data_IF_503027661431
#
_entry.id   IF_503027661431
#
_cell.length_a   1.000
_cell.length_b   1.000
_cell.length_c   1.000
_cell.angle_alpha   90.00
_cell.angle_beta   90.00
_cell.angle_gamma   90.00
#
_symmetry.space_group_name_H-M   'P 1'
#
loop_
_entity.id
_entity.type
_entity.pdbx_description
1 polymer ?
#
# COMPACT_ATOMS: atom_id res chain seq x y z
N UNK A 1 -25.05 -13.50 -3.74
CA UNK A 1 -25.32 -12.33 -4.21
C UNK A 1 -26.75 -12.37 -5.22
N UNK A 2 -27.48 -11.56 -5.19
CA UNK A 2 -28.23 -11.64 -6.23
C UNK A 2 -27.81 -10.92 -7.60
N UNK A 3 -28.44 -11.22 -8.60
CA UNK A 3 -27.91 -11.12 -9.76
C UNK A 3 -27.61 -9.63 -10.67
N UNK A 4 -28.73 -9.11 -10.32
CA UNK A 4 -28.84 -7.22 -10.46
C UNK A 4 -27.43 -6.74 -9.32
N UNK A 5 -27.32 -7.19 -8.60
CA UNK A 5 -25.97 -6.60 -7.58
C UNK A 5 -24.66 -6.99 -8.32
N UNK A 6 -24.46 -7.80 -8.93
CA UNK A 6 -23.60 -8.45 -9.57
C UNK A 6 -23.16 -7.76 -10.70
N UNK A 7 -24.66 -7.40 -11.97
CA UNK A 7 -24.61 -6.37 -12.53
C UNK A 7 -24.24 -4.77 -12.10
N UNK A 8 -24.86 -4.56 -11.34
CA UNK A 8 -24.56 -3.03 -10.58
C UNK A 8 -22.89 -3.08 -10.23
N UNK A 9 -22.27 -3.94 -9.69
CA UNK A 9 -20.50 -4.38 -9.33
C UNK A 9 -19.90 -3.94 -10.74
N UNK A 10 -20.37 -4.94 -11.18
CA UNK A 10 -19.15 -4.81 -12.78
C UNK A 10 -19.25 -3.89 -13.43
N UNK A 11 -20.59 -2.98 -13.50
CA UNK A 11 -20.62 -1.51 -13.96
C UNK A 11 -19.85 -0.61 -13.29
N UNK A 12 -20.01 -0.55 -11.95
CA UNK A 12 -19.13 0.00 -10.83
C UNK A 12 -17.36 -0.21 -11.56
N UNK A 13 -17.11 -1.11 -10.98
CA UNK A 13 -15.86 -1.44 -11.58
C UNK A 13 -14.95 -0.88 -12.87
N UNK A 14 -15.89 -1.16 -13.86
CA UNK A 14 -15.48 -0.72 -15.12
C UNK A 14 -16.05 0.87 -15.34
N UNK A 15 -16.17 2.02 -14.68
CA UNK A 15 -16.70 3.00 -14.47
C UNK A 15 -15.41 3.64 -13.71
N UNK A 16 -14.38 2.68 -12.81
CA UNK A 16 -14.03 3.81 -11.98
C UNK A 16 -12.59 3.05 -12.68
N UNK A 17 -12.37 2.19 -13.13
CA UNK A 17 -11.32 2.05 -14.48
C UNK A 17 -11.12 3.05 -15.38
N UNK A 18 -12.12 3.35 -16.13
CA UNK A 18 -12.29 4.34 -17.35
C UNK A 18 -12.08 5.42 -16.64
N UNK A 19 -12.23 5.99 -14.95
CA UNK A 19 -11.99 7.09 -14.65
C UNK A 19 -9.92 7.65 -14.60
N UNK A 20 -9.66 6.40 -13.40
CA UNK A 20 -8.55 6.71 -13.43
C UNK A 20 -7.87 6.08 -15.04
N UNK A 21 -8.00 5.45 -15.64
CA UNK A 21 -7.87 5.60 -17.10
C UNK A 21 -7.51 7.13 -17.62
N UNK A 22 -8.63 7.89 -17.39
CA UNK A 22 -8.82 9.23 -18.12
C UNK A 22 -7.75 9.67 -17.50
N UNK A 23 -7.28 10.26 -15.97
CA UNK A 23 -6.31 10.62 -15.38
C UNK A 23 -4.70 10.24 -15.66
N UNK A 24 -4.93 8.86 -16.42
CA UNK A 24 -3.14 8.33 -16.32
C UNK A 24 -3.20 8.43 -18.42
N UNK A 25 -4.23 9.27 -18.84
CA UNK A 25 -3.85 10.03 -20.23
C UNK A 25 -3.87 11.47 -20.11
N UNK A 26 -4.33 12.16 -18.75
CA UNK A 26 -3.41 13.66 -18.75
C UNK A 26 -1.66 13.36 -18.69
N UNK A 27 -1.07 14.29 -19.32
CA UNK A 27 0.41 14.40 -19.22
C UNK A 27 0.91 14.65 -18.12
N UNK A 28 0.37 15.39 -17.31
CA UNK A 28 0.72 16.05 -16.07
C UNK A 28 0.58 15.33 -14.87
N UNK A 29 -0.92 14.98 -14.80
CA UNK A 29 -1.12 13.68 -13.64
C UNK A 29 -0.09 12.20 -13.93
N UNK A 30 0.10 12.13 -15.15
CA UNK A 30 1.29 10.91 -15.53
C UNK A 30 2.82 11.25 -15.31
N UNK A 31 2.68 12.42 -15.24
CA UNK A 31 4.46 12.62 -14.59
C UNK A 31 4.59 12.91 -13.65
N UNK A 32 3.49 13.00 -12.46
CA UNK A 32 3.22 12.97 -11.16
C UNK A 32 3.48 11.94 -10.38
N UNK A 33 2.15 11.03 -11.36
CA UNK A 33 2.02 9.34 -10.38
C UNK A 33 1.67 8.70 -11.59
N UNK A 34 2.68 8.24 -12.53
CA UNK A 34 2.75 7.48 -13.52
C UNK A 34 3.32 6.17 -13.29
N UNK A 35 4.01 6.37 -12.30
CA UNK A 35 4.39 4.98 -11.36
C UNK A 35 3.15 4.18 -10.95
N UNK A 36 2.94 4.93 -9.95
CA UNK A 36 1.47 4.36 -9.43
C UNK A 36 0.64 4.09 -10.29
N UNK A 37 0.35 5.02 -10.95
CA UNK A 37 -1.30 4.45 -11.88
C UNK A 37 -0.76 2.89 -12.60
N UNK A 38 0.81 3.18 -13.38
CA UNK A 38 1.23 2.05 -13.84
C UNK A 38 0.99 0.42 -13.35
N UNK A 39 1.13 0.68 -11.62
CA UNK A 39 0.71 -0.24 -10.65
C UNK A 39 -0.33 -0.86 -10.57
N UNK A 40 -1.37 0.32 -10.71
CA UNK A 40 -2.97 -0.11 -10.72
C UNK A 40 -3.35 -1.13 -11.89
N UNK A 41 -2.81 -0.36 -12.69
CA UNK A 41 -3.41 -1.28 -14.49
C UNK A 41 -2.62 -2.44 -14.28
N UNK A 42 -1.32 -2.72 -13.69
CA UNK A 42 -0.47 -4.08 -13.74
C UNK A 42 -1.79 -5.00 -12.39
N UNK A 43 -1.59 -4.67 -11.30
CA UNK A 43 -2.39 -5.26 -10.64
C UNK A 43 -3.45 -5.77 -10.81
N UNK A 44 -4.54 -4.76 -10.91
CA UNK A 44 -5.75 -5.10 -11.71
C UNK A 44 -5.73 -5.76 -12.93
N UNK A 45 -4.92 -6.27 -13.99
CA UNK A 45 -4.52 -6.93 -14.91
C UNK A 45 -3.95 -8.08 -14.16
N UNK A 46 -3.41 -8.57 -13.55
CA UNK A 46 -2.68 -9.75 -12.84
C UNK A 46 -3.71 -10.84 -12.23
N UNK A 47 -4.15 -9.92 -11.55
CA UNK A 47 -4.78 -10.33 -10.54
C UNK A 47 -6.59 -10.83 -10.55
N UNK A 48 -6.94 -10.16 -11.46
CA UNK A 48 -8.66 -9.58 -11.25
C UNK A 48 -8.83 -11.27 -11.87
N UNK A 49 -10.71 -11.81 -11.35
CA UNK A 49 -10.85 -13.39 -11.86
C UNK A 49 -11.85 -12.50 -13.13
N UNK A 50 -12.31 -11.56 -13.40
CA UNK A 50 -12.87 -11.08 -14.40
C UNK A 50 -12.17 -11.16 -15.73
N UNK A 51 -12.37 -12.07 -16.77
CA UNK A 51 -11.14 -11.78 -17.70
C UNK A 51 -11.11 -10.80 -18.53
N UNK A 52 -12.71 -9.66 -18.88
CA UNK A 52 -12.52 -8.60 -19.45
C UNK A 52 -12.04 -7.43 -18.76
N UNK A 53 -12.23 -7.37 -17.57
CA UNK A 53 -11.35 -6.68 -16.46
C UNK A 53 -9.85 -6.58 -16.79
N UNK A 54 -9.63 -7.38 -16.59
CA UNK A 54 -8.20 -8.29 -16.84
C UNK A 54 -7.56 -7.59 -17.79
N UNK A 55 -8.08 -7.69 -19.45
CA UNK A 55 -8.11 -7.17 -20.61
C UNK A 55 -8.18 -6.12 -20.80
N UNK A 56 -8.92 -5.32 -20.29
CA UNK A 56 -8.80 -3.96 -20.35
C UNK A 56 -7.86 -3.30 -19.93
N UNK A 57 -7.75 -3.51 -18.61
CA UNK A 57 -6.60 -2.74 -17.38
C UNK A 57 -4.89 -3.31 -18.40
N UNK A 58 -5.11 -4.63 -18.51
CA UNK A 58 -3.88 -4.66 -19.31
C UNK A 58 -3.41 -3.81 -20.41
N UNK A 59 -4.48 -3.80 -21.27
CA UNK A 59 -4.50 -3.02 -22.85
C UNK A 59 -4.46 -1.38 -22.17
N UNK A 60 -4.80 -1.02 -21.41
CA UNK A 60 -4.58 0.39 -20.69
C UNK A 60 -3.29 0.64 -20.32
N UNK A 61 -2.55 -0.21 -19.63
CA UNK A 61 -1.48 -0.05 -18.61
C UNK A 61 -0.41 -0.41 -19.54
N UNK A 62 -0.55 -1.02 -20.53
CA UNK A 62 0.55 -1.57 -21.59
C UNK A 62 0.24 0.02 -22.66
N UNK A 63 -0.22 0.53 -22.90
CA UNK A 63 -0.28 1.87 -23.95
C UNK A 63 0.51 2.95 -23.20
N UNK A 64 -0.26 3.04 -21.25
CA UNK A 64 0.39 3.72 -20.19
C UNK A 64 2.34 3.62 -20.03
N UNK A 65 2.49 2.04 -20.48
CA UNK A 65 3.90 1.67 -20.23
C UNK A 65 4.86 2.34 -21.40
N UNK A 66 4.34 2.14 -22.29
CA UNK A 66 4.79 2.83 -24.03
C UNK A 66 4.99 4.04 -23.61
N UNK A 67 4.04 4.72 -23.07
CA UNK A 67 4.27 6.37 -22.80
C UNK A 67 5.13 7.00 -21.61
N UNK A 68 5.55 6.13 -20.57
CA UNK A 68 6.85 5.54 -19.41
C UNK A 68 7.82 5.43 -20.04
N UNK A 69 7.97 4.31 -21.06
CA UNK A 69 9.52 4.43 -21.62
C UNK A 69 9.54 5.47 -22.59
N UNK A 70 8.76 6.23 -23.04
CA UNK A 70 9.27 7.63 -23.79
C UNK A 70 9.41 8.69 -22.76
N UNK A 71 9.07 8.86 -21.69
CA UNK A 71 9.26 9.95 -20.65
C UNK A 71 10.59 9.70 -20.23
N UNK A 72 10.88 8.62 -19.96
CA UNK A 72 12.32 8.17 -19.55
C UNK A 72 12.75 6.92 -20.19
N UNK A 73 13.57 7.68 -21.12
CA UNK A 73 14.20 6.57 -21.97
C UNK A 73 15.38 6.68 -21.23
N UNK A 74 16.11 7.04 -20.45
CA UNK A 74 17.64 7.19 -19.63
C UNK A 74 17.14 7.35 -18.23
N UNK A 75 17.78 7.13 -17.22
CA UNK A 75 17.76 7.57 -15.78
C UNK A 75 18.79 8.60 -15.69
N UNK A 76 17.94 9.77 -15.41
CA UNK A 76 18.25 11.53 -15.05
C UNK A 76 20.00 11.24 -13.88
N UNK A 77 21.22 12.15 -14.88
CA UNK A 77 22.37 12.25 -14.15
C UNK A 77 22.34 12.44 -12.85
N UNK A 78 21.62 13.42 -12.35
CA UNK A 78 21.24 14.37 -10.92
C UNK A 78 20.16 13.01 -9.93
N UNK A 79 19.88 12.33 -10.47
CA UNK A 79 18.94 11.46 -10.21
C UNK A 79 18.91 10.53 -8.27
N UNK A 80 18.10 11.39 -7.45
CA UNK A 80 18.52 10.80 -5.86
C UNK A 80 18.01 9.56 -5.74
N UNK A 81 17.76 9.33 -4.85
CA UNK A 81 17.27 8.12 -3.60
C UNK A 81 15.82 7.86 -4.43
N UNK A 82 14.77 8.74 -4.35
CA UNK A 82 13.27 8.72 -4.64
C UNK A 82 13.15 9.03 -6.05
N UNK A 83 13.86 9.85 -6.93
CA UNK A 83 13.66 9.44 -8.04
C UNK A 83 14.14 8.21 -8.38
N UNK A 84 15.14 7.61 -7.99
CA UNK A 84 15.13 5.90 -8.39
C UNK A 84 14.18 5.13 -7.66
N UNK A 85 13.76 5.37 -6.56
CA UNK A 85 12.87 4.56 -6.10
C UNK A 85 11.31 4.79 -7.31
N UNK A 86 10.58 5.60 -7.63
CA UNK A 86 9.67 6.24 -8.05
C UNK A 86 9.89 5.36 -9.97
N UNK A 87 11.05 5.88 -10.44
CA UNK A 87 11.40 5.06 -11.62
C UNK A 87 11.74 3.84 -11.67
N UNK A 88 12.05 3.20 -10.52
CA UNK A 88 12.00 1.70 -10.45
C UNK A 88 10.89 1.18 -10.08
N UNK A 89 9.53 1.33 -9.21
CA UNK A 89 8.41 1.16 -9.15
C UNK A 89 7.67 1.20 -10.69
N UNK A 90 7.77 2.28 -11.37
CA UNK A 90 6.85 2.38 -12.43
C UNK A 90 7.74 1.29 -13.55
N UNK A 91 8.78 1.08 -13.46
CA UNK A 91 9.52 0.12 -14.68
C UNK A 91 9.38 -1.16 -14.17
N UNK A 92 9.48 -1.61 -12.93
CA UNK A 92 9.09 -2.59 -12.74
C UNK A 92 7.27 -3.27 -13.23
N UNK A 93 6.35 -2.47 -13.24
CA UNK A 93 5.25 -2.30 -13.62
C UNK A 93 5.52 -2.39 -15.01
N UNK A 94 5.89 -1.54 -15.70
CA UNK A 94 5.79 -1.36 -17.45
C UNK A 94 6.47 -2.88 -17.57
N UNK A 95 7.37 -3.33 -17.32
CA UNK A 95 8.11 -4.87 -17.58
C UNK A 95 6.68 -5.45 -16.83
N UNK A 96 6.24 -5.76 -16.46
CA UNK A 96 5.34 -6.71 -15.91
C UNK A 96 4.06 -6.64 -17.15
N UNK A 97 3.87 -5.46 -17.59
CA UNK A 97 2.71 -5.15 -18.32
C UNK A 97 3.87 -5.93 -19.95
N UNK A 98 4.51 -6.11 -20.12
CA UNK A 98 5.25 -6.28 -21.45
C UNK A 98 5.88 -5.40 -22.25
N UNK A 99 6.04 -4.05 -21.09
CA UNK A 99 7.19 -3.47 -22.36
C UNK A 99 8.50 -2.61 -21.44
N UNK A 100 8.88 -4.00 -21.86
CA UNK A 100 10.33 -4.23 -20.86
C UNK A 100 11.71 -3.67 -21.55
N UNK A 101 12.24 -2.85 -20.73
CA UNK A 101 13.59 -2.09 -20.83
C UNK A 101 14.90 -2.91 -20.03
N UNK A 102 15.56 -4.33 -20.79
CA UNK A 102 16.33 -4.43 -19.72
C UNK A 102 18.17 -3.28 -19.48
N UNK A 103 18.01 -1.98 -20.40
CA UNK A 103 19.02 -1.43 -20.27
C UNK A 103 18.71 -0.27 -19.08
N UNK A 104 17.92 0.35 -19.18
CA UNK A 104 16.83 1.09 -18.35
C UNK A 104 17.30 0.31 -16.97
N UNK A 105 16.82 -0.87 -16.73
CA UNK A 105 16.88 -1.80 -15.60
C UNK A 105 18.00 -1.76 -15.06
N UNK A 106 19.19 -2.00 -15.97
CA UNK A 106 20.60 -2.10 -15.50
C UNK A 106 21.09 -0.54 -15.14
N UNK A 107 20.40 0.41 -15.33
CA UNK A 107 20.79 1.83 -15.40
C UNK A 107 20.73 1.74 -13.58
N UNK A 108 19.28 1.66 -13.64
CA UNK A 108 18.60 1.75 -11.62
C UNK A 108 19.66 1.27 -10.75
N UNK A 109 19.59 -0.41 -11.64
CA UNK A 109 20.48 -1.24 -10.84
C UNK A 109 22.04 -0.75 -10.07
N UNK A 110 22.67 0.02 -10.80
CA UNK A 110 24.15 0.56 -10.53
C UNK A 110 23.69 1.54 -9.77
N UNK A 111 22.59 2.73 -10.69
CA UNK A 111 22.56 3.89 -9.41
C UNK A 111 22.01 3.80 -7.98
N UNK A 112 21.30 2.76 -8.03
CA UNK A 112 20.96 2.10 -6.61
C UNK A 112 21.99 1.85 -5.84
N UNK A 113 23.27 1.57 -6.17
CA UNK A 113 24.34 1.55 -5.12
C UNK A 113 25.02 2.50 -4.61
N UNK A 114 24.58 3.60 -5.13
CA UNK A 114 24.78 4.72 -4.76
C UNK A 114 24.63 5.32 -3.36
N UNK A 115 23.55 4.74 -3.03
CA UNK A 115 22.51 5.38 -1.72
C UNK A 115 22.70 4.03 -0.53
N UNK A 116 22.56 4.32 0.74
CA UNK A 116 22.45 3.54 1.86
C UNK A 116 21.19 3.15 2.05
N UNK A 117 21.00 2.25 2.87
CA UNK A 117 19.42 2.29 3.38
C UNK A 117 19.08 3.20 4.13
N UNK A 118 19.37 4.33 4.38
CA UNK A 118 18.57 5.98 5.62
C UNK A 118 18.27 6.82 4.69
N UNK A 119 18.78 6.78 2.89
CA UNK A 119 18.44 7.29 2.27
C UNK A 119 17.02 6.80 1.54
N UNK A 120 16.91 5.64 1.34
CA UNK A 120 15.66 5.14 0.48
C UNK A 120 14.67 4.70 1.54
N UNK A 121 14.87 4.71 3.57
CA UNK A 121 13.64 3.92 3.89
C UNK A 121 13.60 5.01 5.27
N UNK A 122 14.72 6.25 5.15
CA UNK A 122 14.69 6.87 6.70
C UNK A 122 15.23 6.54 7.60
N UNK A 123 15.76 5.01 7.97
CA UNK A 123 16.41 4.66 8.80
C UNK A 123 17.06 3.66 8.27
N UNK A 124 18.08 2.80 9.35
CA UNK A 124 18.95 1.73 9.08
C UNK A 124 18.32 0.06 10.05
N UNK A 125 17.24 -0.22 9.41
CA UNK A 125 16.62 -1.37 10.03
C UNK A 125 17.42 -2.45 10.72
N UNK A 126 18.42 -2.44 10.13
CA UNK A 126 19.24 -3.49 10.77
C UNK A 126 19.19 -3.51 12.57
N UNK A 127 19.51 -1.90 12.79
CA UNK A 127 20.30 -1.19 13.97
C UNK A 127 19.51 -0.63 14.74
N UNK A 128 18.22 -0.11 14.58
CA UNK A 128 17.05 1.03 14.89
C UNK A 128 15.55 0.06 14.10
N UNK A 129 14.29 0.39 15.38
CA UNK A 129 12.74 0.58 14.85
C UNK A 129 12.71 1.51 13.83
N UNK A 130 11.44 1.55 13.28
CA UNK A 130 10.81 2.45 12.53
C UNK A 130 10.70 4.15 13.54
N UNK A 131 11.84 4.88 13.04
CA UNK A 131 11.45 6.05 13.81
C UNK A 131 10.49 7.05 13.95
N UNK A 132 9.79 8.18 14.66
CA UNK A 132 9.09 9.00 15.03
C UNK A 132 9.70 10.60 14.73
N UNK A 133 10.24 10.80 14.26
CA UNK A 133 11.41 11.64 13.84
C UNK A 133 11.29 12.22 11.96
N UNK A 134 11.49 11.38 11.50
CA UNK A 134 11.02 11.54 10.17
C UNK A 134 9.72 12.82 9.61
N UNK A 135 9.92 14.07 8.99
CA UNK A 135 9.21 14.82 8.75
C UNK A 135 8.45 14.62 7.45
N UNK A 136 7.57 14.87 7.70
CA UNK A 136 5.79 14.45 6.71
C UNK A 136 6.76 15.73 5.57
N UNK A 137 5.63 16.06 4.63
CA UNK A 137 5.55 17.29 3.54
C UNK A 137 5.65 18.53 4.28
N UNK A 138 5.95 19.49 3.90
CA UNK A 138 5.66 20.83 4.91
C UNK A 138 4.12 20.96 4.00
N UNK A 139 3.09 21.01 5.52
CA UNK A 139 1.54 21.80 5.02
C UNK A 139 1.95 23.39 4.44
N UNK A 140 2.65 23.75 4.70
CA UNK A 140 2.71 25.17 4.10
C UNK A 140 3.39 25.92 2.99
N UNK A 141 4.55 24.75 2.14
CA UNK A 141 4.70 24.90 0.63
C UNK A 141 5.41 23.88 -0.02
N UNK A 142 4.69 22.63 0.74
CA UNK A 142 5.04 21.30 -0.15
C UNK A 142 6.59 20.58 -0.06
N UNK A 143 7.20 21.45 0.78
CA UNK A 143 8.55 21.14 0.92
C UNK A 143 9.14 19.47 2.19
N UNK A 144 9.92 18.37 1.13
CA UNK A 144 10.22 17.81 1.87
C UNK A 144 11.82 17.68 2.63
N UNK A 145 11.73 17.05 3.98
CA UNK A 145 12.84 17.46 4.93
C UNK A 145 13.65 15.82 5.20
N UNK A 146 14.97 16.31 5.38
CA UNK A 146 16.01 15.17 6.05
C UNK A 146 15.28 14.78 7.18
N UNK A 147 15.35 13.57 7.92
CA UNK A 147 15.23 13.34 9.08
C UNK A 147 15.67 13.86 10.22
N UNK A 148 14.87 13.98 11.21
CA UNK A 148 15.51 14.79 12.44
C UNK A 148 15.27 16.30 12.67
N UNK A 149 14.57 17.17 11.44
CA UNK A 149 14.23 18.43 11.25
C UNK A 149 12.74 18.60 11.31
N UNK A 150 12.61 19.42 12.83
CA UNK A 150 11.60 20.33 13.11
C UNK A 150 10.51 20.98 12.91
N UNK A 151 11.40 21.80 11.59
CA UNK A 151 10.74 23.11 11.40
C UNK A 151 11.24 22.69 9.88
N UNK A 152 10.08 23.71 8.73
CA UNK A 152 10.78 23.98 7.19
C UNK A 152 11.65 24.97 6.92
N UNK A 153 12.83 24.42 6.39
CA UNK A 153 13.73 25.56 5.60
C UNK A 153 13.00 26.95 5.42
N UNK A 154 12.16 26.62 3.96
CA UNK A 154 11.44 28.29 3.88
C UNK A 154 10.26 28.65 4.57
N UNK A 155 9.60 28.30 4.44
CA UNK A 155 8.47 28.81 5.58
C UNK A 155 8.34 29.12 7.09
N UNK A 156 9.29 28.13 7.58
CA UNK A 156 9.72 27.76 8.78
C UNK A 156 8.50 27.70 9.94
N UNK A 157 7.77 26.87 9.37
CA UNK A 157 6.77 26.25 10.18
C UNK A 157 7.07 25.19 10.78
N UNK A 158 6.65 24.49 11.98
CA UNK A 158 6.89 23.65 12.60
C UNK A 158 6.30 22.61 11.30
N UNK A 159 7.26 21.24 11.32
CA UNK A 159 7.10 19.83 10.13
C UNK A 159 6.29 18.87 11.33
N UNK A 160 5.21 18.48 10.74
CA UNK A 160 4.30 17.17 11.31
C UNK A 160 5.27 16.19 10.94
N UNK A 161 5.76 14.80 11.92
CA UNK A 161 6.20 13.52 11.77
C UNK A 161 4.97 12.80 11.31
N UNK A 162 5.88 11.82 10.30
CA UNK A 162 5.80 10.67 9.55
C UNK A 162 5.13 9.98 11.39
N UNK A 163 4.14 9.45 11.60
CA UNK A 163 3.93 8.23 12.23
C UNK A 163 5.00 6.81 11.89
N UNK A 164 5.48 6.14 13.08
CA UNK A 164 6.24 4.87 12.93
C UNK A 164 5.65 3.73 12.01
N UNK A 165 4.21 3.69 11.80
CA UNK A 165 3.42 2.90 10.83
C UNK A 165 3.83 3.63 9.57
N UNK A 166 3.43 4.67 9.41
CA UNK A 166 4.12 5.55 8.37
C UNK A 166 5.30 4.99 7.49
N UNK A 167 6.60 5.14 8.20
CA UNK A 167 7.60 5.16 7.92
C UNK A 167 8.11 3.53 7.98
N UNK A 168 7.47 2.65 8.34
CA UNK A 168 7.70 1.11 8.43
C UNK A 168 6.84 0.67 7.21
N UNK A 169 5.42 0.96 6.65
CA UNK A 169 5.03 -0.09 5.86
C UNK A 169 5.85 0.58 4.27
N UNK A 170 5.84 2.04 4.33
CA UNK A 170 6.83 2.39 3.11
C UNK A 170 7.77 1.79 2.86
N UNK A 171 8.77 1.35 4.10
CA UNK A 171 10.12 0.58 3.82
C UNK A 171 9.47 -1.09 3.53
N UNK A 172 8.23 -1.84 4.06
CA UNK A 172 8.27 -2.76 3.47
C UNK A 172 7.95 -2.79 2.04
N UNK A 173 7.00 -1.94 1.55
CA UNK A 173 6.60 -1.60 0.21
C UNK A 173 7.61 -1.64 -1.04
N UNK A 174 8.70 -0.64 -0.38
CA UNK A 174 9.69 0.03 -1.07
C UNK A 174 10.84 -1.54 -1.22
N UNK A 175 11.12 -2.22 -0.02
CA UNK A 175 11.93 -3.33 -0.14
C UNK A 175 11.04 -4.54 -1.29
N UNK A 176 10.26 -4.65 -0.88
CA UNK A 176 8.89 -5.61 -1.69
C UNK A 176 9.33 -5.00 -2.97
N UNK A 177 8.99 -3.96 -3.78
CA UNK A 177 8.95 -3.46 -5.03
C UNK A 177 10.84 -3.95 -5.55
N UNK A 178 11.18 -3.60 -4.69
CA UNK A 178 13.31 -3.51 -4.83
C UNK A 178 13.81 -4.93 -5.24
N UNK A 179 13.28 -5.62 -4.24
CA UNK A 179 13.80 -7.02 -4.63
C UNK A 179 13.24 -8.06 -5.83
N UNK A 180 12.10 -7.51 -6.06
CA UNK A 180 11.37 -7.97 -7.59
C UNK A 180 11.89 -7.74 -8.91
N UNK A 181 11.96 -6.24 -8.51
CA UNK A 181 13.10 -5.52 -9.63
C UNK A 181 14.32 -6.49 -10.03
N UNK A 182 14.92 -6.37 -8.33
CA UNK A 182 16.40 -7.00 -8.79
C UNK A 182 17.15 -5.78 -7.79
N UNK A 183 17.28 -4.98 -7.04
CA UNK A 183 17.48 -3.98 -6.76
C UNK A 183 17.75 -3.95 -5.38
N UNK A 184 18.48 -3.96 -4.86
CA UNK A 184 19.39 -3.98 -3.43
C UNK A 184 19.35 -2.37 -2.63
N UNK A 185 18.18 -1.92 -1.67
CA UNK A 185 17.98 -0.44 -1.11
C UNK A 185 19.30 -0.60 0.47
N UNK A 186 19.61 -1.37 0.24
CA UNK A 186 20.95 -1.38 1.75
C UNK A 186 20.13 -2.37 2.39
N UNK A 187 19.21 -2.96 2.99
CA UNK A 187 18.33 -3.77 4.14
C UNK A 187 17.87 -4.64 2.80
N UNK A 188 17.53 -6.05 3.92
CA UNK A 188 16.56 -6.75 3.79
C UNK A 188 15.19 -6.47 4.05
N UNK A 189 13.73 -6.92 3.23
CA UNK A 189 12.61 -7.29 4.07
C UNK A 189 12.45 -7.67 4.86
N UNK A 190 13.65 -8.51 5.62
CA UNK A 190 13.50 -9.13 6.71
C UNK A 190 13.96 -8.29 8.20
N UNK A 191 14.78 -7.20 7.63
CA UNK A 191 15.64 -6.60 8.24
C UNK A 191 14.39 -5.23 8.96
N UNK A 192 13.14 -5.30 8.27
CA UNK A 192 12.16 -3.92 8.18
C UNK A 192 11.28 -5.03 9.14
N UNK A 193 10.72 -6.45 8.66
CA UNK A 193 9.35 -7.21 9.38
C UNK A 193 9.72 -7.34 10.73
N UNK A 194 11.49 -7.73 11.09
CA UNK A 194 11.91 -8.24 12.42
C UNK A 194 10.57 -6.84 13.72
N UNK A 195 10.32 -6.12 13.54
CA UNK A 195 10.49 -4.65 14.22
C UNK A 195 8.60 -4.72 14.25
N UNK A 196 7.84 -5.61 13.62
CA UNK A 196 6.54 -6.10 13.57
C UNK A 196 5.93 -6.22 15.18
N UNK A 197 6.89 -6.98 16.16
CA UNK A 197 6.28 -6.45 17.30
C UNK A 197 6.04 -5.16 18.10
N UNK A 198 6.88 -4.21 17.68
CA UNK A 198 6.89 -2.72 18.22
C UNK A 198 5.54 -2.04 18.07
N UNK A 199 5.04 -2.40 16.68
CA UNK A 199 4.23 -1.68 16.33
C UNK A 199 2.63 -2.44 16.77
N UNK A 200 2.82 -4.04 17.52
CA UNK A 200 1.51 -3.95 17.90
C UNK A 200 1.64 -3.81 19.23
N UNK A 201 0.56 -3.77 20.23
CA UNK A 201 -1.22 -4.33 19.73
C UNK A 201 -0.94 -2.71 18.86
N UNK A 202 -2.55 -2.48 17.79
CA UNK A 202 -3.00 -1.63 16.76
C UNK A 202 -4.04 -1.46 17.82
N UNK A 203 -3.56 0.33 18.22
CA UNK A 203 -5.05 1.01 18.56
C UNK A 203 -6.01 1.40 17.39
N UNK A 204 -7.05 1.04 18.22
CA UNK A 204 -8.39 1.45 16.95
C UNK A 204 -8.66 3.39 17.03
N UNK A 205 -9.18 3.69 16.52
CA UNK A 205 -9.85 5.10 16.52
C UNK A 205 -9.84 5.97 17.80
N UNK A 206 -10.35 5.15 18.83
CA UNK A 206 -10.42 5.83 20.45
C UNK A 206 -11.48 7.00 20.60
N UNK A 207 -12.60 7.61 19.53
CA UNK A 207 -13.22 8.48 19.77
C UNK A 207 -12.24 9.80 19.20
N UNK A 208 -11.61 9.46 17.89
CA UNK A 208 -10.38 10.37 17.79
C UNK A 208 -9.48 11.29 17.96
N UNK A 209 -9.14 10.52 18.91
CA UNK A 209 -7.96 10.44 20.06
C UNK A 209 -6.46 9.34 19.91
N UNK A 210 -6.40 8.59 19.15
CA UNK A 210 -5.68 8.39 18.03
C UNK A 210 -5.18 9.14 16.71
N UNK A 211 -4.04 9.97 16.86
CA UNK A 211 -4.15 10.46 15.02
C UNK A 211 -3.33 9.49 14.16
N UNK A 212 -2.80 8.06 15.20
CA UNK A 212 -2.04 7.15 14.33
C UNK A 212 -3.51 5.86 13.72
N UNK A 213 -4.54 5.95 13.88
CA UNK A 213 -5.01 5.21 13.68
C UNK A 213 -5.20 4.91 11.90
N UNK A 214 -5.38 5.81 11.54
CA UNK A 214 -5.27 5.45 9.58
C UNK A 214 -3.97 5.41 9.35
N UNK A 215 -2.98 5.45 9.60
CA UNK A 215 -1.16 5.04 9.36
C UNK A 215 -1.39 3.20 10.03
N UNK A 216 -2.10 3.34 11.24
CA UNK A 216 -1.92 1.85 11.58
C UNK A 216 -3.14 1.08 10.63
N UNK A 217 -4.10 1.34 9.70
CA UNK A 217 -5.04 1.08 8.62
C UNK A 217 -3.95 0.44 7.89
N UNK A 218 -3.68 1.29 7.09
CA UNK A 218 -2.40 1.49 6.11
C UNK A 218 -1.54 0.52 6.18
N UNK A 219 -0.62 0.56 7.64
CA UNK A 219 0.38 -0.30 7.85
C UNK A 219 -0.29 -1.41 7.70
N UNK A 220 -1.02 -2.26 8.75
CA UNK A 220 -1.74 -3.43 8.53
C UNK A 220 -2.22 -4.52 7.07
N UNK A 221 -2.91 -3.25 6.20
CA UNK A 221 -3.01 -3.71 4.96
C UNK A 221 -2.42 -3.51 3.82
N UNK A 222 -0.78 -2.71 3.96
CA UNK A 222 0.49 -2.85 3.00
C UNK A 222 1.54 -3.89 3.68
N UNK A 223 1.36 -4.76 4.84
CA UNK A 223 1.86 -5.29 5.42
C UNK A 223 1.53 -6.88 4.32
N UNK A 224 -0.15 -6.92 4.82
CA UNK A 224 -0.95 -8.00 3.68
C UNK A 224 -0.34 -8.23 1.95
N UNK A 225 -0.36 -6.75 1.71
CA UNK A 225 -0.19 -6.46 0.40
C UNK A 225 1.62 -7.23 0.05
N UNK A 226 2.18 -6.64 0.70
CA UNK A 226 3.62 -7.25 0.34
C UNK A 226 4.13 -8.65 0.46
N UNK A 227 3.34 -9.51 1.83
CA UNK A 227 3.04 -10.67 2.32
C UNK A 227 2.45 -11.59 1.06
N UNK A 228 1.27 -11.18 0.38
CA UNK A 228 0.35 -11.51 -0.48
C UNK A 228 0.51 -11.43 -1.75
N UNK A 229 1.67 -10.85 -2.27
CA UNK A 229 2.43 -10.86 -3.60
C UNK A 229 1.07 -9.22 -4.01
N UNK A 230 0.27 -8.52 -3.60
CA UNK A 230 -0.31 -7.54 -4.05
C UNK A 230 -1.66 -8.24 -4.83
N UNK A 231 -2.38 -8.90 -3.63
CA UNK A 231 -3.06 -9.95 -3.93
C UNK A 231 -3.35 -10.96 -4.95
N UNK A 232 -2.37 -11.80 -5.06
CA UNK A 232 -1.55 -12.94 -5.91
C UNK A 232 -1.94 -14.12 -5.39
N UNK A 233 -1.82 -14.06 -4.16
CA UNK A 233 -1.73 -15.30 -2.96
C UNK A 233 -3.23 -15.12 -1.66
N UNK A 234 -3.37 -15.77 -1.34
CA UNK A 234 -4.58 -16.05 -0.35
C UNK A 234 -3.17 -16.04 0.93
N UNK A 235 -3.59 -15.44 2.00
CA UNK A 235 -2.98 -15.55 3.21
C UNK A 235 -3.50 -17.05 4.25
N UNK A 236 -3.41 -17.68 5.24
CA UNK A 236 -3.46 -17.96 5.99
C UNK A 236 -4.02 -17.08 7.88
N UNK A 237 -5.15 -16.98 8.11
CA UNK A 237 -5.12 -15.75 9.16
C UNK A 237 -4.27 -16.40 10.35
N UNK A 238 -4.26 -17.65 10.33
CA UNK A 238 -2.86 -17.93 11.53
C UNK A 238 -1.12 -17.40 10.77
N UNK A 239 -0.44 -17.00 10.35
CA UNK A 239 0.06 -16.24 9.92
C UNK A 239 0.50 -14.39 10.35
N UNK A 240 -1.22 -14.23 10.28
CA UNK A 240 -1.19 -12.90 10.79
C UNK A 240 -2.68 -12.61 11.29
N UNK A 241 -2.39 -13.50 13.04
CA UNK A 241 -3.90 -13.26 13.69
C UNK A 241 -4.31 -11.62 13.99
N UNK A 242 -3.49 -11.02 14.58
CA UNK A 242 -3.30 -9.67 15.45
C UNK A 242 -4.09 -8.78 14.19
N UNK A 243 -3.84 -8.95 12.88
CA UNK A 243 -3.88 -8.13 11.44
C UNK A 243 -5.22 -8.39 11.41
N UNK A 244 -5.40 -9.71 10.62
CA UNK A 244 -7.05 -10.16 10.75
C UNK A 244 -8.05 -9.96 11.63
N UNK A 245 -7.56 -9.99 12.82
CA UNK A 245 -8.33 -9.55 13.81
C UNK A 245 -9.14 -7.87 13.73
N UNK A 246 -7.73 -6.92 13.38
CA UNK A 246 -7.90 -5.82 13.64
C UNK A 246 -8.53 -5.32 12.70
N UNK A 247 -8.09 -5.90 10.95
CA UNK A 247 -9.48 -5.88 9.65
C UNK A 247 -11.03 -5.72 10.18
N UNK A 248 -11.00 -7.55 10.87
CA UNK A 248 -12.57 -7.37 11.19
C UNK A 248 -12.99 -6.03 11.86
N UNK A 249 -12.54 -5.58 12.63
CA UNK A 249 -12.91 -4.83 13.66
C UNK A 249 -13.42 -3.62 13.18
N UNK A 250 -12.59 -3.03 11.52
CA UNK A 250 -12.59 -1.46 11.24
C UNK A 250 -13.30 -1.48 10.14
N UNK A 251 -13.92 -2.49 9.26
CA UNK A 251 -14.65 -2.21 8.43
C UNK A 251 -15.73 -1.40 8.91
N UNK A 252 -16.60 -1.86 9.73
CA UNK A 252 -18.15 -0.69 10.49
C UNK A 252 -17.44 0.62 10.93
N UNK A 253 -15.59 0.65 11.18
CA UNK A 253 -15.34 2.71 11.52
C UNK A 253 -15.50 2.84 10.03
N UNK A 254 -14.82 2.22 9.04
CA UNK A 254 -14.39 2.73 7.64
C UNK A 254 -15.95 3.48 7.06
N UNK A 255 -16.94 2.81 7.24
CA UNK A 255 -18.33 2.51 6.59
C UNK A 255 -18.97 4.07 7.65
N UNK A 256 -18.72 4.13 8.82
CA UNK A 256 -19.21 5.30 9.77
C UNK A 256 -18.30 6.52 9.92
N UNK A 257 -17.24 6.71 9.45
CA UNK A 257 -16.23 7.76 8.57
C UNK A 257 -16.44 8.11 7.33
N UNK A 258 -17.31 7.02 6.00
CA UNK A 258 -17.80 7.80 4.85
C UNK A 258 -16.34 7.77 4.16
N UNK A 259 -15.48 6.49 4.31
CA UNK A 259 -14.04 6.21 3.91
C UNK A 259 -14.20 4.77 3.20
N UNK A 260 -14.26 5.70 1.71
CA UNK A 260 -14.62 4.56 0.81
C UNK A 260 -13.17 4.05 0.58
N UNK A 261 -11.87 4.69 0.76
CA UNK A 261 -10.31 4.00 0.37
C UNK A 261 -10.36 2.93 1.77
N UNK A 262 -10.25 3.61 2.74
CA UNK A 262 -9.75 2.67 4.27
C UNK A 262 -10.86 1.38 3.87
N UNK A 263 -12.39 1.66 3.54
CA UNK A 263 -13.26 0.47 3.20
C UNK A 263 -13.00 -0.55 2.27
N UNK A 264 -12.27 -0.19 0.80
CA UNK A 264 -11.57 -0.60 -0.22
C UNK A 264 -10.65 -1.61 0.27
N UNK A 265 -9.92 -0.92 1.31
CA UNK A 265 -8.52 -1.96 1.58
C UNK A 265 -8.67 -2.59 2.49
N UNK A 266 -9.42 -2.30 3.20
CA UNK A 266 -9.48 -3.60 3.81
C UNK A 266 -10.91 -4.90 3.51
N UNK A 267 -11.65 -4.48 2.87
CA UNK A 267 -12.66 -5.62 1.87
C UNK A 267 -11.55 -6.30 1.15
N UNK A 268 -10.41 -5.30 0.72
CA UNK A 268 -9.88 -6.23 -0.32
C UNK A 268 -8.57 -7.13 0.50
N UNK A 269 -7.91 -6.79 1.87
CA UNK A 269 -7.17 -7.95 2.16
C UNK A 269 -8.05 -8.43 3.32
N UNK A 270 -9.09 -8.74 3.58
CA UNK A 270 -10.36 -9.47 4.40
C UNK A 270 -10.30 -10.71 3.33
N UNK A 271 -10.31 -10.44 1.78
CA UNK A 271 -10.70 -11.14 0.74
C UNK A 271 -9.77 -11.75 0.85
N UNK A 272 -8.37 -11.37 1.01
CA UNK A 272 -6.92 -12.55 0.74
C UNK A 272 -7.30 -13.43 1.89
N UNK A 273 -7.58 -13.22 2.87
CA UNK A 273 -7.68 -14.42 4.36
C UNK A 273 -8.98 -15.55 3.89
N UNK A 274 -9.36 -14.96 2.66
CA UNK A 274 -10.39 -16.10 2.04
C UNK A 274 -12.05 -15.72 2.50
N UNK A 275 -12.26 -14.52 3.03
CA UNK A 275 -13.84 -14.03 2.96
C UNK A 275 -14.41 -13.59 1.91
N UNK A 276 -15.70 -14.23 1.47
CA UNK A 276 -16.12 -13.76 0.83
C UNK A 276 -17.71 -13.34 0.41
N UNK A 277 -18.03 -12.47 -0.67
CA UNK A 277 -19.53 -12.26 -0.61
C UNK A 277 -20.69 -13.02 0.13
N UNK A 278 -20.53 -14.35 0.84
CA UNK A 278 -21.32 -14.85 2.04
C UNK A 278 -21.14 -14.17 2.97
N UNK A 279 -19.82 -13.22 3.49
CA UNK A 279 -19.68 -13.33 5.05
C UNK A 279 -20.19 -11.42 5.09
N UNK A 280 -21.56 -11.57 6.30
CA UNK A 280 -21.99 -10.65 6.32
C UNK A 280 -21.61 -9.27 6.64
N UNK A 281 -20.02 -9.27 7.22
CA UNK A 281 -18.83 -7.96 7.37
C UNK A 281 -18.58 -7.39 5.66
N UNK A 282 -18.26 -8.50 5.04
CA UNK A 282 -18.44 -8.25 3.54
C UNK A 282 -19.13 -7.42 2.86
N UNK A 283 -20.53 -8.34 2.80
CA UNK A 283 -21.76 -7.40 2.21
C UNK A 283 -21.76 -6.50 2.43
N UNK A 284 -22.01 -5.70 4.11
CA UNK A 284 -22.02 -4.19 4.13
C UNK A 284 -20.86 -3.56 3.55
N UNK A 285 -19.41 -3.64 3.39
CA UNK A 285 -18.67 -3.42 2.81
C UNK A 285 -18.97 -2.97 1.49
N UNK A 286 -19.15 -3.79 0.80
CA UNK A 286 -19.31 -4.13 -0.60
C UNK A 286 -20.74 -3.12 -0.95
N UNK A 287 -21.95 -3.43 -0.12
CA UNK A 287 -22.76 -2.43 -0.48
C UNK A 287 -22.89 -0.85 -0.14
N UNK A 288 -21.94 -0.66 0.40
CA UNK A 288 -21.50 0.79 1.14
C UNK A 288 -21.03 1.06 -0.15
N UNK A 289 -19.28 0.79 -1.03
CA UNK A 289 -18.81 1.18 -1.84
C UNK A 289 -20.03 1.18 -3.18
N UNK A 290 -20.90 0.46 -3.00
CA UNK A 290 -21.36 0.94 -4.56
C UNK A 290 -22.19 1.59 -4.66
N UNK A 291 -22.83 2.37 -3.01
CA UNK A 291 -23.60 3.24 -2.82
C UNK A 291 -23.03 4.70 -2.81
N UNK A 292 -21.82 4.68 -2.59
CA UNK A 292 -20.40 5.83 -2.77
C UNK A 292 -19.93 6.16 -3.85
N UNK A 293 -20.35 5.63 -4.99
CA UNK A 293 -19.66 5.72 -6.32
C UNK A 293 -20.40 6.90 -6.67
N UNK A 294 -19.33 8.24 -7.53
CA UNK A 294 -19.27 9.09 -7.64
C UNK A 294 -20.24 9.27 -8.97
N UNK A 295 -20.79 10.39 -9.71
CA UNK A 295 -21.23 10.98 -11.08
C UNK A 295 -20.43 10.54 -12.33
N UNK A 296 -19.09 11.00 -12.25
CA UNK A 296 -18.01 10.22 -13.04
C UNK A 296 -17.52 9.17 -12.92
N UNK A 297 -17.42 8.00 -11.79
CA UNK A 297 -17.35 7.12 -11.57
C UNK A 297 -16.05 6.93 -10.98
N UNK A 298 -15.74 7.86 -9.87
CA UNK A 298 -14.78 7.91 -9.22
C UNK A 298 -15.59 7.54 -7.43
N UNK A 299 -14.37 7.33 -6.46
CA UNK A 299 -15.02 7.16 -5.46
C UNK A 299 -13.45 8.23 -4.38
N UNK A 300 -14.01 8.81 -3.39
CA UNK A 300 -13.15 9.87 -2.67
C UNK A 300 -13.65 10.89 -2.61
N UNK A 301 -13.25 12.35 -2.22
CA UNK A 301 -13.93 13.41 -2.24
C UNK A 301 -13.97 14.05 -3.60
N UNK A 302 -15.08 14.68 -3.79
CA UNK A 302 -14.93 15.46 -5.24
C UNK A 302 -14.77 16.84 -5.06
N UNK A 303 -14.57 17.33 -3.83
CA UNK A 303 -14.41 18.86 -4.01
C UNK A 303 -12.84 19.21 -3.46
N UNK A 304 -12.56 17.91 -3.21
CA UNK A 304 -10.65 18.11 -3.92
C UNK A 304 -9.74 18.81 -4.82
N UNK A 305 -9.39 20.39 -4.75
CA UNK A 305 -8.82 21.30 -5.84
C UNK A 305 -8.04 19.60 -6.88
N UNK A 306 -8.37 20.37 -8.13
CA UNK A 306 -7.21 19.28 -9.25
C UNK A 306 -5.41 19.06 -8.97
N UNK A 307 -5.27 20.04 -7.92
CA UNK A 307 -4.05 19.85 -7.27
C UNK A 307 -3.73 18.68 -6.34
N UNK A 308 -4.39 17.85 -6.21
CA UNK A 308 -4.51 16.21 -5.64
C UNK A 308 -5.20 15.83 -6.28
N UNK A 309 -5.40 15.05 -7.16
CA UNK A 309 -5.55 13.88 -7.84
C UNK A 309 -5.42 12.75 -7.06
N UNK A 310 -3.77 12.68 -6.57
CA UNK A 310 -4.05 11.53 -5.71
C UNK A 310 -5.40 11.40 -5.00
N UNK A 311 -5.78 11.98 -4.14
CA UNK A 311 -7.00 11.67 -3.24
C UNK A 311 -8.24 11.70 -4.39
N UNK A 312 -8.30 11.67 -5.47
CA UNK A 312 -9.59 10.86 -6.37
C UNK A 312 -9.34 9.52 -7.49
N UNK A 313 -8.32 9.15 -7.69
CA UNK A 313 -8.15 7.94 -8.09
C UNK A 313 -7.42 7.11 -7.34
N UNK A 314 -7.13 7.22 -6.17
CA UNK A 314 -6.65 6.45 -5.16
C UNK A 314 -7.64 5.36 -4.49
N UNK A 315 -8.88 6.28 -4.01
CA UNK A 315 -10.12 5.94 -3.66
C UNK A 315 -10.43 5.66 -4.58
N UNK A 316 -10.62 5.42 -5.36
CA UNK A 316 -10.90 4.91 -7.02
C UNK A 316 -10.58 3.67 -7.02
N UNK A 317 -9.13 3.00 -6.81
CA UNK A 317 -8.52 2.09 -7.14
C UNK A 317 -9.05 1.04 -6.15
N UNK A 318 -8.64 1.76 -4.93
CA UNK A 318 -8.76 0.86 -3.84
C UNK A 318 -10.44 -0.06 -3.31
N UNK A 319 -11.02 0.96 -4.02
CA UNK A 319 -12.88 0.64 -3.81
C UNK A 319 -13.47 -0.58 -5.09
N UNK A 320 -12.68 -0.47 -6.29
CA UNK A 320 -12.26 -1.24 -7.43
C UNK A 320 -12.17 -3.22 -6.73
N UNK A 321 -10.45 -2.41 -6.32
CA UNK A 321 -9.91 -3.68 -5.75
C UNK A 321 -10.88 -4.72 -4.11
N UNK A 322 -11.46 -3.69 -3.15
CA UNK A 322 -12.33 -3.78 -2.63
C UNK A 322 -13.86 -4.13 -3.25
N UNK A 323 -13.80 -4.17 -4.40
CA UNK A 323 -15.05 -4.28 -5.41
C UNK A 323 -14.88 -5.65 -6.44
N UNK A 324 -13.94 -6.04 -6.77
CA UNK A 324 -13.33 -7.16 -7.59
C UNK A 324 -13.11 -8.58 -6.68
N UNK A 325 -13.20 -9.48 -7.30
CA UNK A 325 -13.01 -11.25 -7.08
C UNK A 325 -11.33 -11.10 -7.71
N UNK A 326 -10.74 -12.26 -7.09
CA UNK A 326 -9.58 -12.14 -7.34
C UNK A 326 -9.31 -14.13 -8.35
N UNK A 327 -8.33 -13.93 -9.30
CA UNK A 327 -7.80 -15.28 -9.40
C UNK A 327 -6.59 -15.60 -8.68
N UNK A 328 -7.07 -15.86 -7.41
CA UNK A 328 -5.75 -16.43 -6.73
C UNK A 328 -4.75 -17.70 -7.26
N UNK A 329 -3.88 -17.60 -7.09
CA UNK A 329 -2.62 -18.44 -7.24
C UNK A 329 -2.26 -19.06 -6.40
N UNK A 330 -3.01 -19.47 -5.15
CA UNK A 330 -2.99 -20.23 -4.19
C UNK A 330 -2.79 -20.10 -2.51
N UNK A 331 -2.33 -20.53 -1.68
CA UNK A 331 -2.53 -19.84 -0.52
C UNK A 331 -1.08 -20.27 -0.52
N UNK A 332 -0.23 -19.01 0.16
CA UNK A 332 1.15 -18.83 -0.01
C UNK A 332 1.23 -17.45 0.76
N UNK A 333 2.76 -17.36 1.68
CA UNK A 333 3.37 -16.12 0.94
C UNK A 333 4.21 -15.73 -0.11
N UNK A 334 3.87 -14.40 -0.47
CA UNK A 334 5.10 -13.82 -1.67
C UNK A 334 6.59 -13.96 -1.26
N UNK A 335 7.30 -14.23 -0.30
CA UNK A 335 8.29 -14.68 0.30
C UNK A 335 8.40 -15.77 1.04
N UNK A 336 8.20 -17.09 0.46
CA UNK A 336 7.83 -18.19 1.81
C UNK A 336 8.72 -18.45 2.68
N UNK A 337 10.27 -17.99 2.71
CA UNK A 337 11.57 -17.58 3.06
C UNK A 337 10.84 -17.00 5.12
N UNK A 338 9.79 -15.98 5.00
CA UNK A 338 9.37 -15.24 5.96
C UNK A 338 8.78 -16.24 6.76
N UNK A 339 7.99 -17.72 6.19
CA UNK A 339 7.21 -18.07 7.36
C UNK A 339 7.96 -18.76 8.80
N UNK A 340 8.90 -18.95 9.13
CA UNK A 340 9.60 -19.14 10.21
C UNK A 340 9.95 -17.87 10.74
N UNK A 341 10.18 -16.62 10.17
CA UNK A 341 10.51 -15.03 11.05
C UNK A 341 8.48 -14.84 11.88
N UNK A 342 7.71 -15.39 10.47
CA UNK A 342 6.42 -15.18 11.15
C UNK A 342 5.65 -15.57 12.03
N UNK A 343 5.84 -16.93 12.14
CA UNK A 343 5.89 -17.95 13.28
C UNK A 343 6.70 -17.42 14.72
N UNK A 344 7.72 -17.43 14.65
CA UNK A 344 8.42 -16.57 15.82
C UNK A 344 7.93 -15.49 16.51
N UNK A 345 7.68 -14.34 15.52
CA UNK A 345 6.98 -13.25 15.87
C UNK A 345 5.46 -13.21 16.33
N UNK A 346 4.87 -14.31 15.98
CA UNK A 346 3.51 -14.45 16.85
C UNK A 346 3.60 -15.28 18.50
N UNK A 347 4.63 -16.11 18.53
CA UNK A 347 5.28 -16.44 19.43
C UNK A 347 5.22 -15.56 20.89
N UNK A 348 6.41 -14.42 20.26
CA UNK A 348 6.57 -12.90 21.06
C UNK A 348 5.34 -12.46 21.34
N UNK A 349 4.58 -12.60 20.85
CA UNK A 349 2.95 -11.47 21.06
C UNK A 349 1.94 -12.61 22.10
N UNK A 350 1.81 -13.86 21.64
CA UNK A 350 1.46 -14.63 22.86
C UNK A 350 2.15 -14.38 24.42
N UNK A 351 3.10 -14.67 24.57
CA UNK A 351 3.56 -14.09 26.02
C UNK A 351 3.33 -13.24 26.71
N UNK A 352 2.26 -12.61 27.48
CA UNK A 352 1.89 -11.60 28.37
C UNK A 352 3.70 -12.04 29.60
N UNK A 353 3.85 -11.39 29.88
CA UNK A 353 4.80 -11.25 31.12
C UNK A 353 4.09 -11.35 32.42
N UNK A 354 4.11 -12.98 32.77
CA UNK A 354 3.58 -13.41 34.06
C UNK A 354 3.79 -12.20 35.24
N UNK A 355 2.82 -11.55 35.79
CA UNK A 355 3.26 -10.56 36.83
C UNK A 355 4.16 -11.57 38.00
N UNK A 356 5.39 -11.20 38.23
CA UNK A 356 6.03 -11.76 39.55
C UNK A 356 5.36 -11.52 40.47
N UNK A 357 4.82 -12.64 41.00
CA UNK A 357 4.32 -12.48 42.67
C UNK A 357 5.16 -12.58 43.49
N UNK A 358 5.15 -11.07 44.15
CA UNK A 358 6.20 -10.73 45.01
C UNK A 358 5.65 -11.39 46.47
N UNK A 359 5.86 -12.48 46.49
CA UNK A 359 5.88 -13.17 48.05
C UNK A 359 6.58 -12.58 48.94
N UNK A 360 6.21 -11.47 49.56
CA UNK A 360 6.16 -10.72 50.75
C UNK A 360 5.86 -12.24 52.21
N UNK A 361 6.49 -12.86 52.35
CA UNK A 361 6.30 -13.52 53.69
C UNK A 361 6.63 -12.73 54.60
N UNK A 362 5.40 -12.07 55.55
CA UNK A 362 6.15 -11.12 56.51
C UNK A 362 6.17 -12.33 57.64
N UNK A 363 6.90 -11.78 59.05
CA UNK A 363 7.52 -12.71 60.11
C UNK A 363 5.63 -12.77 60.84
#
# INVERSE_FOLDING_TARGET
MRLFKQRARTRAIRRGLAFIYGIACDPAHFADYGSDLLNCFYFIAATSRDPDLRRTARRMGRERARQWRRVWPALPSDADADTILDLMHGSLAADLLGVRDPAFKAQLQRAARNFDARDYLCFEPQHEPPPADVPDQCDGCGRWHKRGRKACRRCRRPLTMLSRYGVWYDALNRLYTASRYGVTLGAHYTDVLKWLPTLRPYRGRERDRNPDFYDSVYAVTHLIYTLNGFSRYRLDPRWLPAEFAFLQRHVATAIAMKDAEMCGELLDTLKSFGLTDADPLLRKGLDYLLAQQNGDGSWGDTDTDDDDIYARYHPTWTAIDGLRDYAWRGLRLSLPKLAPLLARLNETQASPATPKRNSTSRK
#
